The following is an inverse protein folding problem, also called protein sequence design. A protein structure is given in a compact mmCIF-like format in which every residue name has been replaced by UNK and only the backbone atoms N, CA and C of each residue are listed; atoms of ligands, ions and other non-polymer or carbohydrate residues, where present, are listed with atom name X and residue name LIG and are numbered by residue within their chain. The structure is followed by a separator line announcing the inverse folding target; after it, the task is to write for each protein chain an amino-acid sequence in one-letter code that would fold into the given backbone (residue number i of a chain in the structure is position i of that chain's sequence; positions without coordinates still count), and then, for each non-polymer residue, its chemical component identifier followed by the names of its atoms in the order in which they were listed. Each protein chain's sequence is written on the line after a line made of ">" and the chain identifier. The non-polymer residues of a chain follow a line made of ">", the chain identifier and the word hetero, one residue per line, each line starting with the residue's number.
data_IF_299691829060
#
_entry.id   IF_299691829060
#
_cell.length_a   1.000
_cell.length_b   1.000
_cell.length_c   1.000
_cell.angle_alpha   90.00
_cell.angle_beta   90.00
_cell.angle_gamma   90.00
#
_symmetry.space_group_name_H-M   'P 1'
#
loop_
_entity.id
_entity.type
_entity.pdbx_description
1 polymer ?
#
# COMPACT_ATOMS: atom_id res chain seq x y z
N UNK A 1 -96.49 32.97 8.60
CA UNK A 1 -95.33 33.58 7.81
C UNK A 1 -94.69 32.54 7.15
N UNK A 2 -94.84 32.26 5.75
CA UNK A 2 -93.83 31.32 5.50
C UNK A 2 -92.37 31.71 5.05
N UNK A 3 -91.24 31.07 5.21
CA UNK A 3 -90.31 30.89 4.36
C UNK A 3 -89.75 29.62 4.60
N UNK A 4 -89.75 28.82 3.22
CA UNK A 4 -88.66 27.90 2.64
C UNK A 4 -87.49 28.69 2.14
N UNK A 5 -86.60 28.02 1.41
CA UNK A 5 -85.52 28.23 0.70
C UNK A 5 -84.26 28.24 1.86
N UNK A 6 -82.91 27.93 1.53
CA UNK A 6 -82.73 27.19 0.07
C UNK A 6 -81.70 25.88 0.52
N UNK A 7 -81.33 24.61 -0.42
CA UNK A 7 -80.07 23.73 -0.62
C UNK A 7 -78.96 24.70 -0.30
N UNK A 8 -77.79 23.53 -0.04
CA UNK A 8 -76.01 23.89 -0.51
C UNK A 8 -75.67 23.05 0.33
N UNK A 9 -75.26 21.82 0.55
CA UNK A 9 -73.83 21.33 1.24
C UNK A 9 -72.60 21.73 -0.12
N UNK A 10 -71.43 22.36 0.61
CA UNK A 10 -70.90 22.75 -0.58
C UNK A 10 -69.40 21.78 0.13
N UNK A 11 -69.19 20.96 -0.78
CA UNK A 11 -67.73 19.93 -0.37
C UNK A 11 -67.01 20.81 -0.70
N UNK A 12 -66.05 21.30 0.27
CA UNK A 12 -64.76 21.55 -0.52
C UNK A 12 -64.11 20.53 -0.59
N UNK A 13 -63.63 20.04 -1.45
CA UNK A 13 -62.36 19.45 -2.11
C UNK A 13 -61.46 20.16 -1.69
N UNK A 14 -60.70 19.64 -0.37
CA UNK A 14 -59.29 20.03 -0.09
C UNK A 14 -58.44 19.28 -0.56
N UNK A 15 -57.48 20.17 -1.31
CA UNK A 15 -56.51 19.53 -2.08
C UNK A 15 -55.18 18.87 -0.84
N UNK A 16 -54.89 17.74 -1.42
CA UNK A 16 -54.02 17.23 -0.33
C UNK A 16 -52.76 18.24 -0.83
N UNK A 17 -52.19 18.91 0.16
CA UNK A 17 -50.60 19.53 0.23
C UNK A 17 -50.04 17.96 0.20
N UNK A 18 -49.28 17.70 -0.96
CA UNK A 18 -48.21 17.30 -0.71
C UNK A 18 -47.18 18.00 0.14
N UNK A 19 -46.73 17.18 1.70
CA UNK A 19 -45.55 17.92 2.35
C UNK A 19 -44.34 17.00 1.67
N UNK A 20 -43.88 18.64 1.10
CA UNK A 20 -42.63 18.41 0.54
C UNK A 20 -41.60 18.34 1.06
N UNK A 21 -41.20 17.19 1.93
CA UNK A 21 -40.13 16.89 3.20
C UNK A 21 -38.67 17.50 2.07
N UNK A 22 -38.09 18.13 3.50
CA UNK A 22 -37.26 18.49 2.53
C UNK A 22 -35.95 17.69 2.71
N UNK A 23 -35.46 16.82 2.45
CA UNK A 23 -34.25 15.52 2.34
C UNK A 23 -33.17 16.54 2.54
N UNK A 24 -33.27 16.28 4.42
CA UNK A 24 -31.54 16.86 5.03
C UNK A 24 -30.94 15.98 3.90
N UNK A 25 -29.86 16.11 2.67
CA UNK A 25 -28.97 15.39 2.69
C UNK A 25 -28.07 15.75 3.35
N UNK A 26 -28.03 14.15 4.03
CA UNK A 26 -26.43 14.13 5.26
C UNK A 26 -25.66 14.20 4.88
N UNK A 27 -24.64 15.52 4.67
CA UNK A 27 -23.34 15.38 4.34
C UNK A 27 -22.56 14.62 5.36
N UNK A 28 -22.30 13.41 4.36
CA UNK A 28 -21.37 12.33 5.22
C UNK A 28 -20.19 13.29 5.08
N UNK A 29 -19.78 13.70 6.57
CA UNK A 29 -18.62 13.94 6.44
C UNK A 29 -17.34 12.85 6.87
N UNK A 30 -16.57 13.07 5.40
CA UNK A 30 -15.71 12.29 5.39
C UNK A 30 -14.55 12.03 7.11
N UNK A 31 -14.66 10.81 7.41
CA UNK A 31 -13.87 10.88 8.35
C UNK A 31 -12.36 10.77 8.06
N UNK A 32 -11.75 12.29 7.89
CA UNK A 32 -10.58 12.52 7.68
C UNK A 32 -10.02 12.56 8.76
N UNK A 33 -9.40 11.32 10.08
CA UNK A 33 -8.40 11.42 10.82
C UNK A 33 -7.16 12.63 10.35
N UNK A 34 -7.40 13.44 11.18
CA UNK A 34 -6.12 14.49 11.52
C UNK A 34 -4.90 13.80 11.16
N UNK A 35 -4.99 12.76 12.03
CA UNK A 35 -4.22 11.45 12.10
C UNK A 35 -3.35 11.26 11.20
N UNK A 36 -1.98 11.45 10.70
CA UNK A 36 -1.41 11.04 9.80
C UNK A 36 -1.59 9.79 9.68
N UNK A 37 -1.31 9.11 8.27
CA UNK A 37 -1.53 7.66 8.19
C UNK A 37 -0.04 7.22 8.21
N UNK A 38 0.46 6.47 9.11
CA UNK A 38 2.30 5.81 9.28
C UNK A 38 2.23 4.73 7.93
N UNK A 39 3.13 4.23 7.58
CA UNK A 39 3.82 3.20 7.39
C UNK A 39 5.02 2.79 7.47
N UNK A 40 5.53 1.49 7.54
CA UNK A 40 6.60 1.34 7.45
C UNK A 40 7.63 1.45 6.20
N UNK A 41 8.75 1.76 6.31
CA UNK A 41 9.16 1.81 5.05
C UNK A 41 10.13 0.27 4.51
N UNK A 42 10.15 0.22 3.22
CA UNK A 42 11.50 -0.82 2.94
C UNK A 42 12.75 -0.96 3.50
N UNK A 43 13.02 0.16 3.82
CA UNK A 43 14.56 0.29 5.16
C UNK A 43 14.35 -0.02 6.40
N UNK A 44 12.82 -0.20 7.05
CA UNK A 44 12.12 -0.32 8.79
C UNK A 44 11.71 0.74 9.15
N UNK A 45 11.85 2.27 9.00
CA UNK A 45 11.89 3.53 9.39
C UNK A 45 10.30 3.49 9.56
N UNK A 46 9.71 3.85 10.69
CA UNK A 46 8.56 4.13 11.10
C UNK A 46 8.95 5.50 12.03
N UNK A 47 8.35 6.85 11.83
CA UNK A 47 7.98 7.27 13.53
C UNK A 47 6.66 7.08 14.03
N UNK A 48 7.00 7.17 15.78
CA UNK A 48 6.39 6.98 16.75
C UNK A 48 4.78 7.88 16.60
N UNK A 49 3.91 7.25 17.25
CA UNK A 49 2.53 8.37 16.87
C UNK A 49 2.20 9.41 17.79
N UNK A 50 3.16 9.77 18.55
CA UNK A 50 3.30 11.01 19.45
C UNK A 50 4.46 12.16 18.39
N UNK A 51 5.23 11.24 17.55
CA UNK A 51 6.45 11.95 17.05
C UNK A 51 5.77 13.80 16.09
N UNK A 52 6.23 14.62 16.57
CA UNK A 52 5.91 16.25 15.99
C UNK A 52 6.10 16.11 14.85
N UNK A 53 7.01 15.12 14.00
CA UNK A 53 7.98 15.03 12.98
C UNK A 53 6.21 14.54 11.96
N UNK A 54 5.43 13.73 12.70
CA UNK A 54 4.55 13.49 11.43
C UNK A 54 3.45 14.06 11.24
N UNK A 55 3.35 16.04 11.15
CA UNK A 55 2.81 16.97 11.30
C UNK A 55 2.78 17.55 9.60
N UNK A 56 4.19 16.89 9.31
CA UNK A 56 4.13 17.02 7.62
C UNK A 56 3.33 16.68 6.56
N UNK A 57 2.74 15.03 7.36
CA UNK A 57 2.02 14.56 6.76
C UNK A 57 0.50 14.53 6.77
N UNK A 58 0.11 15.54 7.66
CA UNK A 58 -1.57 16.55 7.65
C UNK A 58 -1.56 16.39 6.60
N UNK A 59 -3.07 15.95 6.09
CA UNK A 59 -3.76 15.80 4.18
C UNK A 59 -2.86 15.53 3.51
N UNK A 60 -1.48 14.84 3.60
CA UNK A 60 -0.60 14.35 2.46
C UNK A 60 -0.27 12.74 2.85
N UNK A 61 -0.35 12.12 1.90
CA UNK A 61 0.11 10.88 1.90
C UNK A 61 1.80 10.63 1.93
N UNK A 62 2.43 10.14 3.04
CA UNK A 62 3.89 9.51 2.80
C UNK A 62 4.07 8.46 1.93
N UNK A 63 4.73 9.12 0.77
CA UNK A 63 4.98 7.91 -0.41
C UNK A 63 5.98 7.45 -0.02
N UNK A 64 5.16 5.67 -0.27
CA UNK A 64 6.28 4.70 -0.05
C UNK A 64 5.90 3.53 -1.50
N UNK A 65 7.36 3.13 -1.95
CA UNK A 65 6.91 2.24 -3.16
C UNK A 65 6.70 0.89 -2.67
N UNK A 66 5.55 0.52 -2.65
CA UNK A 66 5.12 -1.29 -2.11
C UNK A 66 5.63 -2.15 -2.90
N UNK A 67 6.12 -2.32 -3.41
CA UNK A 67 7.22 -3.10 -4.39
C UNK A 67 8.81 -3.42 -3.66
N UNK A 68 8.81 -3.91 -2.80
CA UNK A 68 10.31 -4.03 -2.22
C UNK A 68 11.30 -5.23 -2.86
N UNK A 69 12.51 -4.65 -3.12
CA UNK A 69 13.39 -5.02 -3.79
C UNK A 69 13.75 -6.62 -3.17
N UNK A 70 13.74 -6.46 -2.19
CA UNK A 70 14.39 -7.93 -1.33
C UNK A 70 13.24 -8.94 -1.54
N UNK A 71 11.92 -8.88 -1.80
CA UNK A 71 10.72 -9.63 -2.30
C UNK A 71 11.19 -10.07 -3.51
N UNK A 72 11.63 -9.19 -4.10
CA UNK A 72 10.89 -9.32 -5.96
C UNK A 72 12.72 -10.42 -5.79
N UNK A 73 13.84 -10.22 -5.58
CA UNK A 73 15.57 -10.70 -5.46
C UNK A 73 14.78 -11.80 -4.90
N UNK A 74 14.37 -12.32 -3.86
CA UNK A 74 13.69 -13.80 -2.73
C UNK A 74 12.98 -14.50 -4.28
N UNK A 75 11.89 -13.98 -4.74
CA UNK A 75 11.22 -14.30 -5.54
C UNK A 75 11.36 -15.47 -7.22
N UNK A 76 13.15 -14.90 -7.24
CA UNK A 76 13.89 -15.24 -8.17
C UNK A 76 14.71 -16.68 -7.99
N UNK A 77 14.31 -17.95 -8.27
CA UNK A 77 15.11 -19.24 -8.23
C UNK A 77 16.72 -18.77 -8.52
N UNK A 78 17.98 -19.07 -7.35
CA UNK A 78 19.33 -18.73 -7.79
C UNK A 78 19.61 -19.73 -8.80
N UNK A 79 20.32 -19.06 -9.92
CA UNK A 79 21.10 -20.25 -10.77
C UNK A 79 21.57 -21.52 -10.64
N UNK A 80 21.94 -22.79 -10.78
CA UNK A 80 22.76 -23.27 -10.39
C UNK A 80 23.82 -23.66 -11.32
N UNK A 81 25.09 -23.92 -11.30
CA UNK A 81 26.65 -24.17 -11.94
C UNK A 81 27.45 -25.04 -11.96
N UNK A 82 28.11 -25.72 -12.69
CA UNK A 82 28.79 -26.55 -12.43
C UNK A 82 30.42 -25.89 -12.41
N UNK A 83 30.24 -24.76 -13.17
CA UNK A 83 31.49 -24.03 -12.66
C UNK A 83 32.32 -23.29 -11.64
N UNK A 84 33.45 -23.16 -11.31
CA UNK A 84 34.15 -22.82 -9.90
C UNK A 84 33.77 -21.17 -10.04
N UNK A 85 34.51 -20.68 -11.21
CA UNK A 85 34.04 -18.94 -11.05
C UNK A 85 33.05 -19.11 -12.52
N UNK A 86 32.19 -18.11 -12.30
CA UNK A 86 31.29 -17.71 -13.40
C UNK A 86 31.63 -16.09 -13.52
N UNK A 87 30.76 -15.45 -13.82
CA UNK A 87 30.34 -13.78 -14.62
C UNK A 87 29.06 -13.76 -14.81
N UNK A 88 28.44 -12.29 -14.10
CA UNK A 88 27.34 -11.90 -14.38
C UNK A 88 27.52 -10.21 -14.88
N UNK A 89 26.70 -9.77 -15.55
CA UNK A 89 27.14 -8.15 -16.36
C UNK A 89 25.54 -7.69 -15.62
N UNK A 90 24.50 -8.59 -15.46
CA UNK A 90 23.03 -7.82 -15.07
C UNK A 90 22.04 -8.41 -16.51
N UNK A 91 22.57 -8.77 -17.64
CA UNK A 91 22.22 -8.47 -19.06
C UNK A 91 21.89 -7.52 -19.35
N UNK A 92 21.72 -7.42 -20.71
CA UNK A 92 21.72 -6.33 -21.85
C UNK A 92 22.82 -5.45 -22.34
N UNK A 93 24.27 -6.42 -21.84
CA UNK A 93 25.61 -5.83 -22.48
C UNK A 93 25.55 -4.33 -21.28
N UNK A 94 25.71 -3.09 -22.35
CA UNK A 94 26.02 -2.21 -21.45
C UNK A 94 25.31 -1.63 -20.64
N UNK A 95 23.62 -1.88 -20.89
CA UNK A 95 22.94 -1.58 -19.75
C UNK A 95 22.68 -2.11 -18.19
N UNK A 96 23.15 -3.23 -18.23
CA UNK A 96 23.53 -3.88 -16.96
C UNK A 96 24.42 -3.32 -15.94
N UNK A 97 25.07 -3.78 -14.73
CA UNK A 97 26.29 -3.90 -14.70
C UNK A 97 27.31 -3.97 -15.01
N UNK A 98 28.67 -3.44 -14.84
CA UNK A 98 30.58 -3.90 -14.86
C UNK A 98 30.11 -5.56 -14.62
N UNK A 99 30.74 -6.23 -15.45
CA UNK A 99 31.32 -7.37 -16.00
C UNK A 99 31.71 -7.74 -14.39
N UNK A 100 31.52 -8.79 -13.46
CA UNK A 100 31.84 -9.35 -12.07
C UNK A 100 32.01 -10.67 -12.42
N UNK A 101 33.24 -11.07 -11.25
CA UNK A 101 33.01 -12.48 -11.74
C UNK A 101 32.59 -13.12 -9.74
N UNK A 102 32.48 -13.96 -9.65
CA UNK A 102 31.73 -14.65 -8.93
C UNK A 102 32.21 -15.79 -8.41
N UNK A 103 32.95 -16.39 -7.44
CA UNK A 103 33.23 -17.43 -7.00
C UNK A 103 32.35 -18.21 -6.40
N UNK A 104 32.08 -19.81 -6.66
CA UNK A 104 31.14 -20.59 -6.22
C UNK A 104 31.48 -21.65 -5.34
N UNK A 105 32.84 -21.07 -4.70
CA UNK A 105 33.83 -22.22 -3.67
C UNK A 105 32.67 -22.17 -2.30
N UNK A 106 31.71 -23.91 -1.65
CA UNK A 106 31.07 -23.28 -0.79
C UNK A 106 32.12 -23.84 0.75
N UNK A 107 32.12 -23.27 1.97
CA UNK A 107 33.35 -23.30 2.67
C UNK A 107 33.08 -24.39 3.38
N UNK A 108 31.85 -25.72 2.82
CA UNK A 108 31.48 -26.89 3.72
C UNK A 108 32.64 -28.06 2.86
N UNK A 109 33.24 -28.52 3.32
CA UNK A 109 34.09 -29.42 2.20
C UNK A 109 33.60 -30.96 1.74
N UNK A 110 31.88 -30.84 1.91
CA UNK A 110 31.55 -31.82 1.13
C UNK A 110 29.79 -31.87 0.67
N UNK A 111 29.78 -30.62 -0.23
CA UNK A 111 28.77 -30.43 -0.92
C UNK A 111 29.09 -30.31 -2.40
N UNK A 112 28.01 -31.49 -2.83
CA UNK A 112 28.26 -31.70 -4.38
C UNK A 112 28.52 -30.62 -5.50
N UNK A 113 28.96 -30.64 -6.79
CA UNK A 113 29.61 -29.54 -7.44
C UNK A 113 28.71 -28.73 -8.29
N UNK A 114 26.81 -28.39 -7.37
CA UNK A 114 26.11 -27.50 -8.26
C UNK A 114 25.97 -26.18 -7.22
N UNK A 115 26.66 -25.61 -7.26
CA UNK A 115 26.25 -24.33 -6.47
C UNK A 115 25.87 -23.79 -6.81
N UNK A 116 24.60 -23.13 -6.17
CA UNK A 116 23.87 -21.89 -6.81
C UNK A 116 24.25 -20.69 -6.63
N UNK A 117 24.25 -20.24 -7.46
CA UNK A 117 24.32 -18.15 -7.64
C UNK A 117 23.41 -17.76 -6.64
N UNK A 118 23.61 -17.26 -5.40
CA UNK A 118 22.54 -16.49 -4.84
C UNK A 118 24.01 -15.79 -3.99
N UNK A 119 23.91 -14.17 -4.31
CA UNK A 119 24.71 -13.23 -3.58
C UNK A 119 23.76 -13.59 -2.27
N UNK A 120 24.64 -14.00 -0.99
CA UNK A 120 24.65 -13.79 -0.43
C UNK A 120 24.70 -12.19 -0.13
N UNK A 121 23.71 -11.64 0.52
CA UNK A 121 23.65 -10.37 1.27
C UNK A 121 24.86 -10.24 2.61
N UNK A 122 25.52 -9.70 2.94
CA UNK A 122 25.90 -9.75 4.17
C UNK A 122 25.35 -9.80 5.22
N UNK A 123 24.97 -10.93 5.84
CA UNK A 123 24.09 -10.90 7.11
C UNK A 123 24.70 -9.65 8.03
N UNK A 124 23.70 -8.78 8.50
CA UNK A 124 24.08 -7.95 9.54
C UNK A 124 23.89 -8.77 10.88
N UNK A 125 24.82 -9.32 11.75
CA UNK A 125 24.58 -9.62 12.92
C UNK A 125 24.94 -8.56 13.70
N UNK A 126 23.57 -8.07 14.26
CA UNK A 126 23.38 -7.48 15.15
C UNK A 126 23.58 -7.82 16.34
N UNK A 127 25.04 -7.79 16.72
CA UNK A 127 25.91 -8.09 18.26
C UNK A 127 24.76 -7.03 19.19
N UNK A 128 23.45 -7.45 20.12
CA UNK A 128 22.95 -6.91 20.75
C UNK A 128 24.40 -7.11 21.93
N UNK A 129 24.80 -5.50 22.20
CA UNK A 129 25.01 -5.52 23.65
C UNK A 129 24.20 -4.77 24.67
#
# INVERSE_FOLDING_TARGET
>A
MSLRLLKGINKVNVLKLHAFSPAISSHHMSNESWVPVEKKTHTGQQWEEDDYRLARFIDKPKQINTQFAIDLIAAVPPMPSKERVIWCDGGGGPTGHPKVFINLVSSTPNTPTSTTQRSRSPTTTTKSS
#
